data_IF_279269757815
#
_entry.id   IF_279269757815
#
_cell.length_a   1.000
_cell.length_b   1.000
_cell.length_c   1.000
_cell.angle_alpha   90.00
_cell.angle_beta   90.00
_cell.angle_gamma   90.00
#
_symmetry.space_group_name_H-M   'P 1'
#
loop_
_entity.id
_entity.type
_entity.pdbx_description
1 polymer ?
#
# COMPACT_ATOMS: atom_id res chain seq x y z
N UNK A 1 80.31 10.26 130.85
CA UNK A 1 79.87 9.07 129.80
C UNK A 1 78.88 9.64 128.80
N UNK A 2 78.82 9.06 127.60
CA UNK A 2 78.66 9.13 126.33
C UNK A 2 77.28 10.16 125.74
N UNK A 3 77.94 10.81 124.67
CA UNK A 3 77.70 11.29 123.56
C UNK A 3 76.09 9.86 123.12
N UNK A 4 75.27 10.59 122.37
CA UNK A 4 74.82 9.88 121.03
C UNK A 4 75.04 10.90 120.05
N UNK A 5 75.92 10.44 118.93
CA UNK A 5 75.56 10.95 117.09
C UNK A 5 74.47 10.20 116.60
N UNK A 6 73.34 11.16 116.33
CA UNK A 6 72.61 10.68 114.70
C UNK A 6 72.54 11.83 113.99
N UNK A 7 73.28 12.30 113.29
CA UNK A 7 73.00 11.88 111.66
C UNK A 7 72.11 12.67 111.10
N UNK A 8 72.77 13.46 110.52
CA UNK A 8 72.03 14.57 109.59
C UNK A 8 72.37 13.75 108.39
N UNK A 9 70.98 13.63 107.72
CA UNK A 9 70.79 13.14 107.02
C UNK A 9 71.05 13.69 105.62
N UNK A 10 72.82 14.10 105.05
CA UNK A 10 73.21 14.31 103.71
C UNK A 10 72.32 14.23 102.69
N UNK A 11 70.65 14.69 102.24
CA UNK A 11 70.43 14.57 100.84
C UNK A 11 71.70 15.18 100.01
N UNK A 12 72.65 14.36 99.40
CA UNK A 12 73.61 15.15 98.27
C UNK A 12 73.23 16.02 97.17
N UNK A 13 74.41 17.03 96.71
CA UNK A 13 74.63 17.80 95.87
C UNK A 13 74.56 16.90 94.73
N UNK A 14 74.15 15.17 94.33
CA UNK A 14 74.32 14.62 93.11
C UNK A 14 72.49 14.91 92.89
N UNK A 15 71.62 14.97 93.29
CA UNK A 15 70.20 14.74 92.91
C UNK A 15 69.70 15.91 92.51
N UNK A 16 70.18 17.09 92.92
CA UNK A 16 69.66 18.39 92.30
C UNK A 16 70.46 18.30 91.05
N UNK A 17 71.95 17.91 90.45
CA UNK A 17 72.49 18.34 89.26
C UNK A 17 71.86 17.33 88.87
N UNK A 18 71.40 16.17 88.78
CA UNK A 18 70.42 15.25 87.86
C UNK A 18 69.10 15.86 87.78
N UNK A 19 68.66 16.26 88.79
CA UNK A 19 67.26 17.00 88.25
C UNK A 19 67.47 18.43 87.53
N UNK A 20 68.65 19.09 87.66
CA UNK A 20 69.00 20.03 86.69
C UNK A 20 69.17 20.05 85.31
N UNK A 21 70.06 18.52 84.89
CA UNK A 21 69.70 18.19 83.96
C UNK A 21 68.74 17.67 83.06
N UNK A 22 67.72 17.36 84.04
CA UNK A 22 66.89 16.36 83.13
C UNK A 22 65.88 17.72 83.27
N UNK A 23 65.61 18.29 83.64
CA UNK A 23 65.05 20.07 83.27
C UNK A 23 65.59 20.65 82.02
N UNK A 24 67.45 21.06 81.96
CA UNK A 24 67.28 21.47 80.85
C UNK A 24 66.94 20.43 79.19
N UNK A 25 67.03 19.39 79.45
CA UNK A 25 66.59 18.50 78.66
C UNK A 25 65.18 18.41 78.44
N UNK A 26 64.05 18.87 79.49
CA UNK A 26 63.07 18.58 78.69
C UNK A 26 62.86 20.01 78.27
N UNK A 27 63.63 21.33 78.81
CA UNK A 27 63.32 22.88 77.90
C UNK A 27 63.73 22.25 76.42
N UNK A 28 64.77 21.69 75.90
CA UNK A 28 66.00 21.71 74.76
C UNK A 28 64.25 20.88 74.23
N UNK A 29 63.82 19.50 74.50
CA UNK A 29 62.53 19.31 74.09
C UNK A 29 61.50 19.87 73.81
N UNK A 30 61.24 20.62 74.61
CA UNK A 30 59.67 21.42 74.45
C UNK A 30 60.14 22.22 73.36
N UNK A 31 61.13 22.98 73.57
CA UNK A 31 62.03 24.25 72.47
C UNK A 31 61.92 22.93 70.97
N UNK A 32 62.25 22.01 70.93
CA UNK A 32 62.37 21.45 69.77
C UNK A 32 61.22 21.41 69.46
N UNK A 33 60.00 20.45 70.19
CA UNK A 33 58.40 20.83 70.02
C UNK A 33 57.93 21.71 69.64
N UNK A 34 57.99 22.59 70.24
CA UNK A 34 57.73 23.56 69.40
C UNK A 34 57.99 24.34 67.93
N UNK A 35 59.26 24.25 67.90
CA UNK A 35 59.67 24.67 66.68
C UNK A 35 59.42 23.19 65.73
N UNK A 36 59.12 22.24 65.99
CA UNK A 36 58.57 21.41 65.27
C UNK A 36 57.35 21.62 64.78
N UNK A 37 56.44 22.28 65.68
CA UNK A 37 54.83 22.36 65.29
C UNK A 37 55.10 23.83 64.85
N UNK A 38 55.61 24.42 64.62
CA UNK A 38 55.82 26.01 64.03
C UNK A 38 55.70 25.73 62.48
N UNK A 39 56.59 24.56 62.42
CA UNK A 39 57.49 23.95 60.80
C UNK A 39 56.00 23.31 60.45
N UNK A 40 55.39 22.54 61.18
CA UNK A 40 53.91 21.84 60.08
C UNK A 40 52.82 22.87 60.59
N UNK A 41 52.81 24.13 61.18
CA UNK A 41 51.75 24.35 61.11
C UNK A 41 52.30 25.76 59.93
N UNK A 42 53.46 25.66 59.34
CA UNK A 42 53.77 26.35 58.16
C UNK A 42 53.55 25.65 57.01
N UNK A 43 54.17 24.60 57.36
CA UNK A 43 53.43 23.09 56.30
C UNK A 43 52.30 23.09 55.84
N UNK A 44 51.45 22.72 56.63
CA UNK A 44 49.75 23.31 56.27
C UNK A 44 49.11 24.41 55.87
N UNK A 45 49.54 25.75 56.04
CA UNK A 45 49.19 26.64 55.45
C UNK A 45 49.60 27.17 54.22
N UNK A 46 50.72 26.38 54.24
CA UNK A 46 51.41 26.46 52.93
C UNK A 46 50.41 25.46 51.92
N UNK A 47 49.61 24.22 52.23
CA UNK A 47 48.93 23.19 51.71
C UNK A 47 47.72 23.90 51.12
N UNK A 48 47.32 24.86 52.22
CA UNK A 48 45.42 25.09 52.43
C UNK A 48 45.89 26.09 51.41
N UNK A 49 46.87 27.05 51.20
CA UNK A 49 47.25 28.25 50.41
C UNK A 49 47.15 27.56 48.83
N UNK A 50 48.07 26.64 48.49
CA UNK A 50 47.99 26.03 47.27
C UNK A 50 46.51 25.19 46.76
N UNK A 51 46.14 24.69 48.06
CA UNK A 51 44.35 24.07 47.37
C UNK A 51 43.29 25.34 47.26
N UNK A 52 43.66 26.44 47.50
CA UNK A 52 42.65 27.62 47.84
C UNK A 52 43.04 28.08 46.25
N UNK A 53 44.42 28.48 45.98
CA UNK A 53 45.01 28.67 44.90
C UNK A 53 44.02 27.61 43.45
N UNK A 54 44.26 26.72 43.91
CA UNK A 54 43.91 25.37 43.11
C UNK A 54 41.86 25.06 42.97
N UNK A 55 41.84 25.46 43.90
CA UNK A 55 40.11 25.55 43.76
C UNK A 55 39.90 26.94 43.08
N UNK A 56 40.27 28.08 43.36
CA UNK A 56 39.82 29.30 43.07
C UNK A 56 40.59 29.44 41.03
N UNK A 57 41.35 28.53 40.91
CA UNK A 57 41.64 28.61 39.77
C UNK A 57 40.53 27.75 38.68
N UNK A 58 40.48 26.54 39.30
CA UNK A 58 39.08 25.39 38.98
C UNK A 58 37.90 26.30 38.68
N UNK A 59 37.31 27.15 39.59
CA UNK A 59 36.04 28.06 39.44
C UNK A 59 36.28 29.10 38.50
N UNK A 60 37.50 29.33 38.18
CA UNK A 60 37.75 30.60 37.17
C UNK A 60 37.60 30.11 35.86
N UNK A 61 38.54 28.46 35.82
CA UNK A 61 37.87 27.71 34.21
C UNK A 61 36.88 27.42 33.57
N UNK A 62 35.52 26.75 35.20
CA UNK A 62 34.45 26.51 35.09
C UNK A 62 33.66 27.67 34.82
N UNK A 63 33.75 28.77 35.01
CA UNK A 63 32.96 30.07 34.81
C UNK A 63 33.38 30.46 33.56
N UNK A 64 34.65 30.03 32.87
CA UNK A 64 34.97 30.36 31.50
C UNK A 64 34.13 30.03 30.85
N UNK A 65 34.25 28.49 30.84
CA UNK A 65 33.75 27.17 29.65
C UNK A 65 32.07 27.53 30.09
N UNK A 66 31.67 28.02 31.12
CA UNK A 66 30.27 28.15 31.34
C UNK A 66 30.22 29.66 30.17
N UNK A 67 30.52 30.44 30.43
CA UNK A 67 30.12 31.74 29.82
C UNK A 67 30.54 31.67 28.47
N UNK A 68 31.60 31.08 27.85
CA UNK A 68 32.12 30.81 26.61
C UNK A 68 30.95 29.83 26.04
N UNK A 69 30.65 28.51 26.23
CA UNK A 69 29.60 27.90 25.92
C UNK A 69 28.03 28.67 26.16
N UNK A 70 27.87 29.33 27.12
CA UNK A 70 26.63 29.96 26.82
C UNK A 70 26.03 31.09 25.67
N UNK A 71 27.64 31.64 25.48
CA UNK A 71 27.87 32.48 24.48
C UNK A 71 27.44 31.99 23.02
N UNK A 72 27.67 30.58 22.87
CA UNK A 72 27.78 30.18 21.83
C UNK A 72 26.64 29.44 21.23
N UNK A 73 25.98 29.19 22.50
CA UNK A 73 24.55 28.10 22.00
C UNK A 73 23.14 29.15 22.24
N UNK A 74 23.37 30.98 22.85
CA UNK A 74 22.44 31.52 22.68
C UNK A 74 22.09 32.32 21.11
N UNK A 75 23.56 32.40 20.26
CA UNK A 75 23.63 32.86 19.38
C UNK A 75 23.47 31.83 18.01
N UNK A 76 23.88 30.68 18.20
CA UNK A 76 23.70 29.89 17.01
C UNK A 76 22.71 29.06 17.56
N UNK A 77 22.13 28.79 18.76
CA UNK A 77 21.01 27.69 18.89
C UNK A 77 20.03 28.07 18.62
N UNK A 78 19.56 29.55 18.95
CA UNK A 78 18.53 30.21 18.57
C UNK A 78 17.93 30.35 17.30
N UNK A 79 19.45 30.77 16.07
CA UNK A 79 19.08 30.83 14.75
C UNK A 79 18.70 29.55 14.59
N UNK A 80 19.44 28.21 14.91
CA UNK A 80 19.17 26.66 14.42
C UNK A 80 17.82 26.82 14.87
N UNK A 81 16.94 27.36 15.86
CA UNK A 81 15.78 26.78 16.67
C UNK A 81 14.76 27.22 15.66
N UNK A 82 15.24 28.19 15.39
CA UNK A 82 14.44 29.03 14.41
C UNK A 82 14.10 29.10 13.16
N UNK A 83 15.33 28.11 12.29
CA UNK A 83 14.93 27.75 11.44
C UNK A 83 14.37 26.31 10.75
N UNK A 84 14.94 25.38 12.00
CA UNK A 84 14.28 24.21 12.24
C UNK A 84 12.68 24.69 12.34
N UNK A 85 11.86 25.23 13.04
CA UNK A 85 10.35 26.24 13.43
C UNK A 85 10.42 26.19 12.20
N UNK A 86 10.57 27.08 11.39
CA UNK A 86 10.08 27.67 9.79
C UNK A 86 10.49 26.42 8.69
N UNK A 87 10.79 25.34 9.00
CA UNK A 87 10.92 23.95 8.25
C UNK A 87 9.94 22.87 8.49
N UNK A 88 9.75 23.29 9.93
CA UNK A 88 7.93 22.57 10.36
C UNK A 88 6.93 22.94 10.37
N UNK A 89 6.97 24.18 10.06
CA UNK A 89 5.61 24.80 9.56
C UNK A 89 5.66 24.77 7.96
N UNK A 90 6.58 25.06 7.67
CA UNK A 90 6.38 25.20 6.20
C UNK A 90 6.48 23.23 5.19
N UNK A 91 7.16 22.52 6.07
CA UNK A 91 6.42 20.87 6.16
C UNK A 91 4.95 20.96 6.26
N UNK A 92 4.42 21.34 7.43
CA UNK A 92 2.90 21.26 7.78
C UNK A 92 2.41 21.75 6.86
N UNK A 93 2.23 22.85 5.97
CA UNK A 93 1.83 23.56 5.04
C UNK A 93 1.34 22.80 3.81
N UNK A 94 2.65 22.07 3.45
CA UNK A 94 3.19 21.62 2.54
C UNK A 94 2.40 20.40 2.51
N UNK A 95 2.36 19.58 3.80
CA UNK A 95 0.98 18.00 4.14
C UNK A 95 -0.34 18.88 3.81
N UNK A 96 -1.18 20.04 4.66
CA UNK A 96 -2.01 20.30 4.57
C UNK A 96 -2.92 20.54 2.89
N UNK A 97 -1.43 20.91 2.29
CA UNK A 97 -1.85 21.25 0.87
C UNK A 97 -2.10 19.60 0.24
N UNK A 98 -1.27 18.94 0.41
CA UNK A 98 -1.29 18.02 0.13
C UNK A 98 -2.49 16.72 0.17
N UNK A 99 -3.23 17.06 1.78
CA UNK A 99 -4.03 16.46 2.20
C UNK A 99 -5.59 17.15 1.52
N UNK A 100 -5.46 18.36 1.12
CA UNK A 100 -6.52 18.69 0.46
C UNK A 100 -6.57 18.15 -0.84
N UNK A 101 -5.79 18.44 -1.65
CA UNK A 101 -5.78 17.82 -2.64
C UNK A 101 -5.84 16.43 -2.81
N UNK A 102 -5.65 15.51 -1.83
CA UNK A 102 -5.97 14.26 -1.49
C UNK A 102 -7.09 13.87 -1.83
N UNK A 103 -8.13 14.85 -0.81
CA UNK A 103 -9.58 14.43 -0.48
C UNK A 103 -10.55 15.65 -1.66
N UNK A 104 -9.46 16.12 -2.83
CA UNK A 104 -10.34 16.49 -4.00
C UNK A 104 -10.46 15.48 -4.91
N UNK A 105 -9.43 15.25 -5.26
CA UNK A 105 -9.06 13.78 -5.59
C UNK A 105 -10.11 12.57 -5.70
N UNK A 106 -10.24 12.25 -4.14
CA UNK A 106 -10.93 11.42 -3.81
C UNK A 106 -12.38 11.55 -4.20
N UNK A 107 -13.11 13.11 -4.13
CA UNK A 107 -14.63 12.93 -4.19
C UNK A 107 -14.49 13.06 -5.53
N UNK A 108 -13.52 13.26 -7.07
CA UNK A 108 -13.72 13.69 -7.78
C UNK A 108 -13.69 11.92 -8.59
N UNK A 109 -12.98 11.30 -7.81
CA UNK A 109 -12.67 9.58 -7.81
C UNK A 109 -14.21 9.01 -7.72
N UNK A 110 -15.01 9.01 -6.52
CA UNK A 110 -16.20 8.78 -5.86
C UNK A 110 -16.96 9.22 -6.88
N UNK A 111 -17.37 10.47 -7.39
CA UNK A 111 -18.16 10.73 -8.31
C UNK A 111 -17.64 10.35 -9.58
N UNK A 112 -16.75 9.84 -10.62
CA UNK A 112 -16.60 9.04 -11.49
C UNK A 112 -16.81 7.74 -11.64
N UNK A 113 -16.48 7.20 -10.35
CA UNK A 113 -17.51 5.55 -9.69
C UNK A 113 -18.76 5.73 -9.90
N UNK A 114 -19.77 7.06 -9.22
CA UNK A 114 -20.73 6.68 -9.50
C UNK A 114 -21.41 7.25 -10.85
N UNK A 115 -20.57 7.57 -11.56
CA UNK A 115 -20.92 8.06 -13.40
C UNK A 115 -20.91 6.63 -14.07
N UNK A 116 -19.97 6.22 -13.23
CA UNK A 116 -19.94 4.83 -14.17
C UNK A 116 -20.51 3.76 -13.99
N UNK A 117 -21.10 3.61 -12.41
CA UNK A 117 -22.54 2.80 -12.35
C UNK A 117 -23.82 3.10 -12.74
N UNK A 118 -23.79 4.58 -13.04
CA UNK A 118 -25.23 4.61 -14.13
C UNK A 118 -25.03 4.56 -15.34
N UNK A 119 -24.03 4.48 -15.75
CA UNK A 119 -23.88 4.23 -17.08
C UNK A 119 -23.74 2.72 -17.42
N UNK A 120 -23.20 1.74 -16.66
CA UNK A 120 -23.18 0.30 -16.93
C UNK A 120 -24.75 -0.32 -16.91
N UNK A 121 -25.41 0.26 -15.51
CA UNK A 121 -26.92 0.13 -15.38
C UNK A 121 -27.95 0.33 -16.46
N UNK A 122 -27.12 1.79 -16.78
CA UNK A 122 -28.07 2.01 -18.61
C UNK A 122 -27.84 1.05 -19.98
N UNK A 123 -26.52 0.69 -19.32
CA UNK A 123 -26.17 -0.07 -20.75
C UNK A 123 -26.97 -1.39 -20.40
N UNK A 124 -26.61 -2.08 -19.12
CA UNK A 124 -27.70 -3.56 -18.99
C UNK A 124 -28.90 -3.21 -18.95
N UNK A 125 -29.70 -2.14 -19.29
CA UNK A 125 -30.98 -1.98 -19.47
C UNK A 125 -31.19 -1.64 -20.62
N UNK A 126 -30.84 -1.35 -21.98
CA UNK A 126 -31.09 -1.25 -23.17
C UNK A 126 -30.56 -2.68 -23.70
N UNK A 127 -29.66 -3.36 -23.18
CA UNK A 127 -29.34 -4.83 -23.79
C UNK A 127 -30.32 -5.91 -23.42
N UNK A 128 -30.57 -5.81 -21.89
CA UNK A 128 -32.24 -6.62 -21.87
C UNK A 128 -33.51 -5.87 -22.94
N UNK A 129 -33.58 -4.88 -22.80
CA UNK A 129 -35.09 -4.53 -23.50
C UNK A 129 -34.23 -4.52 -25.22
N UNK A 130 -33.37 -4.69 -25.72
CA UNK A 130 -33.17 -5.15 -27.06
C UNK A 130 -32.97 -6.55 -27.26
N UNK A 131 -32.74 -7.12 -25.85
CA UNK A 131 -32.77 -8.67 -25.84
C UNK A 131 -34.20 -9.47 -26.21
N UNK A 132 -34.98 -8.17 -25.07
CA UNK A 132 -36.32 -8.66 -25.24
C UNK A 132 -37.30 -8.66 -26.38
N UNK A 133 -37.01 -7.62 -27.18
CA UNK A 133 -37.51 -7.34 -28.33
C UNK A 133 -36.88 -8.26 -29.53
N UNK A 134 -35.93 -8.58 -29.27
CA UNK A 134 -35.22 -9.67 -30.35
C UNK A 134 -36.58 -11.06 -30.37
N UNK A 135 -36.20 -11.26 -28.73
CA UNK A 135 -37.22 -12.65 -28.61
C UNK A 135 -38.60 -12.69 -28.81
N UNK A 136 -39.38 -11.52 -29.00
CA UNK A 136 -40.63 -11.06 -29.31
C UNK A 136 -40.57 -11.09 -30.71
N UNK A 137 -39.42 -10.45 -31.43
CA UNK A 137 -39.69 -10.50 -33.14
C UNK A 137 -39.34 -11.99 -33.73
N UNK A 138 -38.23 -12.57 -32.87
CA UNK A 138 -37.95 -13.94 -32.96
C UNK A 138 -39.13 -15.08 -33.03
N UNK A 139 -40.19 -14.72 -31.84
CA UNK A 139 -41.03 -15.38 -31.82
C UNK A 139 -42.28 -15.44 -32.58
N UNK A 140 -42.92 -13.72 -33.06
CA UNK A 140 -43.42 -13.76 -34.17
C UNK A 140 -42.93 -14.38 -35.32
N UNK A 141 -41.91 -14.56 -35.94
CA UNK A 141 -41.18 -14.70 -36.75
C UNK A 141 -41.67 -15.96 -36.88
N UNK A 142 -41.10 -16.93 -35.84
CA UNK A 142 -41.84 -18.62 -35.59
C UNK A 142 -42.91 -18.81 -36.33
N UNK A 143 -44.30 -17.92 -35.89
CA UNK A 143 -45.71 -18.02 -35.67
C UNK A 143 -45.75 -17.97 -37.27
N UNK A 144 -45.67 -16.67 -37.99
CA UNK A 144 -45.31 -16.36 -39.43
C UNK A 144 -44.93 -17.45 -40.26
N UNK A 145 -43.98 -18.40 -39.67
CA UNK A 145 -43.37 -18.98 -40.41
C UNK A 145 -44.12 -20.13 -40.90
N UNK A 146 -44.29 -20.66 -39.11
CA UNK A 146 -45.67 -21.95 -39.16
C UNK A 146 -46.57 -21.59 -39.58
N UNK A 147 -47.41 -20.40 -40.12
CA UNK A 147 -48.73 -20.34 -40.77
C UNK A 147 -48.57 -20.30 -42.34
N UNK A 148 -47.06 -20.07 -43.07
CA UNK A 148 -46.83 -19.84 -43.94
C UNK A 148 -46.29 -21.26 -44.94
N UNK A 149 -45.74 -22.20 -43.84
CA UNK A 149 -46.01 -23.72 -43.85
C UNK A 149 -47.18 -24.48 -44.05
N UNK A 150 -47.96 -23.99 -43.09
CA UNK A 150 -49.66 -25.02 -42.64
C UNK A 150 -49.71 -24.28 -44.35
N UNK A 151 -50.17 -22.90 -44.98
CA UNK A 151 -50.93 -22.56 -46.21
C UNK A 151 -49.63 -23.61 -47.58
N UNK A 152 -48.75 -23.39 -47.43
CA UNK A 152 -47.50 -24.36 -48.45
C UNK A 152 -48.13 -25.92 -48.77
N UNK A 153 -48.44 -26.50 -46.83
CA UNK A 153 -49.22 -27.64 -47.33
C UNK A 153 -50.23 -27.85 -47.38
N UNK A 154 -51.09 -26.85 -47.59
CA UNK A 154 -52.79 -27.09 -47.52
C UNK A 154 -52.74 -26.91 -49.35
N UNK A 155 -51.96 -25.57 -49.93
CA UNK A 155 -51.58 -26.19 -51.42
C UNK A 155 -51.04 -26.94 -52.04
N UNK A 156 -50.46 -27.71 -51.74
CA UNK A 156 -49.48 -28.68 -51.91
C UNK A 156 -50.83 -29.65 -51.92
N UNK A 157 -51.45 -30.15 -50.75
CA UNK A 157 -52.77 -30.97 -51.03
C UNK A 157 -53.49 -30.49 -51.66
N UNK A 158 -54.05 -29.62 -52.09
CA UNK A 158 -54.95 -29.12 -53.35
C UNK A 158 -54.64 -29.58 -54.49
N UNK A 159 -53.56 -29.14 -54.74
CA UNK A 159 -52.79 -29.47 -56.17
C UNK A 159 -52.84 -30.80 -56.19
N UNK A 160 -52.59 -31.88 -55.00
CA UNK A 160 -52.68 -33.36 -55.71
C UNK A 160 -54.25 -33.86 -56.00
N UNK A 161 -54.77 -32.96 -54.89
CA UNK A 161 -56.50 -33.58 -55.17
C UNK A 161 -56.69 -32.91 -56.71
N UNK A 162 -56.51 -31.82 -57.14
CA UNK A 162 -56.54 -31.79 -58.44
C UNK A 162 -55.95 -32.35 -59.66
N UNK A 163 -54.34 -32.58 -59.62
CA UNK A 163 -54.15 -33.72 -59.88
C UNK A 163 -54.76 -35.38 -60.71
N UNK A 164 -55.08 -35.81 -59.77
CA UNK A 164 -56.11 -36.78 -59.04
C UNK A 164 -57.29 -36.85 -59.61
N UNK A 165 -57.89 -35.61 -59.59
CA UNK A 165 -59.01 -35.69 -60.34
C UNK A 165 -58.89 -35.40 -61.68
N UNK A 166 -58.09 -34.97 -62.29
CA UNK A 166 -58.02 -34.32 -63.63
C UNK A 166 -57.46 -35.90 -64.38
N UNK A 167 -56.80 -36.93 -63.52
CA UNK A 167 -56.04 -38.14 -63.98
C UNK A 167 -57.54 -38.74 -63.56
N UNK A 168 -58.63 -38.76 -63.10
CA UNK A 168 -59.79 -39.94 -63.35
C UNK A 168 -60.47 -39.29 -64.37
N UNK A 169 -60.32 -37.71 -64.37
CA UNK A 169 -61.26 -37.63 -66.09
C UNK A 169 -60.36 -37.91 -67.00
N UNK A 170 -59.63 -37.68 -67.54
CA UNK A 170 -58.48 -38.24 -68.46
C UNK A 170 -58.84 -40.04 -68.63
N UNK A 171 -58.60 -40.88 -67.68
CA UNK A 171 -59.39 -42.09 -67.48
C UNK A 171 -60.62 -42.35 -67.75
N UNK A 172 -61.55 -41.96 -67.56
CA UNK A 172 -62.71 -41.63 -67.92
C UNK A 172 -63.20 -41.06 -69.16
N UNK A 173 -62.36 -40.64 -69.59
CA UNK A 173 -62.87 -40.04 -71.03
C UNK A 173 -61.89 -40.94 -72.26
N UNK A 174 -61.05 -42.22 -72.09
CA UNK A 174 -60.43 -42.71 -72.57
C UNK A 174 -61.03 -44.29 -73.14
N UNK A 175 -62.16 -44.35 -73.77
CA UNK A 175 -62.48 -45.11 -74.26
C UNK A 175 -62.94 -44.68 -76.13
N UNK A 176 -62.13 -44.94 -76.69
CA UNK A 176 -61.97 -44.32 -78.59
C UNK A 176 -60.81 -44.60 -78.64
N UNK A 177 -60.31 -45.26 -79.15
CA UNK A 177 -59.81 -45.81 -80.21
C UNK A 177 -58.48 -44.98 -81.18
N UNK A 178 -57.37 -45.57 -81.89
CA UNK A 178 -56.84 -45.12 -82.46
C UNK A 178 -55.38 -44.64 -82.66
N UNK A 179 -54.35 -44.95 -81.95
CA UNK A 179 -53.06 -45.26 -82.50
C UNK A 179 -52.49 -43.92 -83.18
N UNK A 180 -51.15 -44.27 -82.82
CA UNK A 180 -50.10 -42.58 -83.34
C UNK A 180 -49.13 -42.71 -85.26
N UNK A 181 -49.45 -41.36 -85.26
CA UNK A 181 -48.56 -41.29 -86.61
C UNK A 181 -47.86 -39.96 -86.84
N UNK A 182 -47.37 -39.24 -86.74
CA UNK A 182 -46.61 -38.32 -87.55
C UNK A 182 -45.44 -37.64 -87.07
N UNK A 183 -44.34 -38.18 -86.84
CA UNK A 183 -43.06 -37.33 -86.95
C UNK A 183 -42.70 -37.04 -88.63
N UNK A 184 -41.55 -35.63 -89.20
CA UNK A 184 -40.92 -35.81 -88.55
C UNK A 184 -40.48 -34.55 -88.82
N UNK A 185 -38.77 -34.33 -88.62
CA UNK A 185 -37.72 -33.20 -89.10
C UNK A 185 -37.10 -32.93 -87.94
N UNK A 186 -36.20 -33.21 -87.72
CA UNK A 186 -34.82 -32.60 -87.00
C UNK A 186 -34.63 -31.36 -86.73
N UNK A 187 -35.34 -31.04 -85.82
CA UNK A 187 -34.69 -29.60 -84.74
C UNK A 187 -33.78 -30.30 -83.94
N UNK A 188 -32.57 -30.46 -83.96
CA UNK A 188 -31.64 -30.39 -83.16
C UNK A 188 -30.68 -29.07 -82.58
N UNK A 189 -31.71 -28.49 -81.51
CA UNK A 189 -31.40 -27.19 -80.89
C UNK A 189 -30.86 -28.58 -79.53
N UNK A 190 -29.64 -28.63 -79.55
CA UNK A 190 -29.06 -28.54 -78.61
C UNK A 190 -29.26 -26.80 -77.80
N UNK A 191 -30.16 -26.83 -76.71
CA UNK A 191 -29.98 -26.12 -75.92
C UNK A 191 -28.16 -25.78 -75.37
N UNK A 192 -27.98 -24.84 -75.90
CA UNK A 192 -26.62 -24.48 -75.20
C UNK A 192 -26.96 -24.28 -73.58
N UNK A 193 -26.71 -24.47 -72.39
CA UNK A 193 -26.76 -24.22 -71.32
C UNK A 193 -27.05 -22.75 -71.37
N UNK A 194 -27.95 -21.85 -70.99
CA UNK A 194 -27.68 -20.72 -70.47
C UNK A 194 -27.01 -20.08 -70.07
N UNK A 195 -25.86 -18.74 -70.62
CA UNK A 195 -24.68 -18.16 -70.04
C UNK A 195 -25.28 -17.96 -69.09
N UNK A 196 -25.06 -18.55 -67.63
CA UNK A 196 -25.46 -18.32 -66.53
C UNK A 196 -24.63 -17.04 -66.61
N UNK A 197 -24.84 -15.75 -66.54
CA UNK A 197 -24.36 -14.53 -65.98
C UNK A 197 -24.90 -15.26 -64.50
N UNK A 198 -24.18 -15.98 -63.65
CA UNK A 198 -23.72 -15.83 -62.51
C UNK A 198 -23.89 -14.55 -62.04
N UNK A 199 -24.97 -14.19 -60.82
CA UNK A 199 -24.61 -12.75 -59.99
C UNK A 199 -22.94 -12.83 -59.71
N UNK A 200 -22.14 -11.63 -59.82
CA UNK A 200 -21.09 -11.55 -59.77
C UNK A 200 -20.85 -11.27 -58.09
N UNK A 201 -20.57 -12.65 -57.38
CA UNK A 201 -20.57 -12.63 -55.61
C UNK A 201 -19.34 -11.86 -55.51
N UNK A 202 -19.86 -10.98 -54.29
CA UNK A 202 -18.92 -9.88 -54.42
C UNK A 202 -17.93 -10.72 -53.55
N UNK A 203 -17.20 -12.13 -53.95
CA UNK A 203 -16.11 -12.49 -53.22
C UNK A 203 -15.08 -11.26 -52.64
N UNK A 204 -15.33 -10.72 -51.57
CA UNK A 204 -14.46 -10.40 -50.86
C UNK A 204 -13.38 -9.50 -50.93
N UNK A 205 -13.83 -8.12 -51.25
CA UNK A 205 -12.49 -7.03 -51.39
C UNK A 205 -13.50 -5.79 -50.14
N UNK A 206 -13.62 -6.53 -48.91
CA UNK A 206 -13.97 -5.38 -48.13
C UNK A 206 -12.94 -4.43 -48.21
N UNK A 207 -12.72 -3.44 -48.78
CA UNK A 207 -11.80 -1.91 -48.54
C UNK A 207 -12.55 -1.07 -49.04
N UNK A 208 -13.83 -0.86 -48.32
CA UNK A 208 -14.66 0.56 -48.25
C UNK A 208 -14.86 0.40 -46.98
N UNK A 209 -14.37 2.00 -46.10
CA UNK A 209 -14.65 2.27 -45.10
C UNK A 209 -16.20 2.10 -44.36
N UNK A 210 -16.09 1.76 -43.17
CA UNK A 210 -17.55 1.54 -42.30
C UNK A 210 -17.71 2.74 -41.68
N UNK A 211 -17.90 3.76 -42.13
CA UNK A 211 -18.02 5.23 -41.64
C UNK A 211 -19.26 6.14 -41.87
N UNK A 212 -20.02 5.24 -42.08
CA UNK A 212 -21.76 5.75 -41.88
C UNK A 212 -22.78 4.96 -41.28
N UNK A 213 -23.28 5.62 -40.14
CA UNK A 213 -23.78 4.64 -39.03
C UNK A 213 -25.91 4.80 -39.91
N UNK A 214 -25.95 3.75 -39.82
CA UNK A 214 -27.71 3.70 -40.24
C UNK A 214 -28.64 4.00 -39.72
N UNK A 215 -28.39 5.04 -38.85
CA UNK A 215 -29.77 5.77 -37.95
C UNK A 215 -28.82 6.98 -38.09
N UNK A 216 -29.96 8.48 -38.03
CA UNK A 216 -29.72 9.27 -38.07
C UNK A 216 -29.10 10.10 -36.09
N UNK A 217 -30.24 8.93 -34.81
CA UNK A 217 -29.50 9.37 -33.88
C UNK A 217 -28.11 9.25 -33.14
N UNK A 218 -27.45 8.17 -33.95
CA UNK A 218 -25.83 7.68 -33.97
C UNK A 218 -24.73 8.87 -34.45
N UNK A 219 -25.33 9.81 -35.01
CA UNK A 219 -24.34 10.63 -35.85
C UNK A 219 -23.91 11.59 -34.72
N UNK A 220 -24.36 11.99 -33.74
CA UNK A 220 -24.18 12.99 -32.60
C UNK A 220 -23.00 12.35 -31.50
N UNK A 221 -22.59 10.93 -31.43
CA UNK A 221 -21.85 10.39 -30.77
C UNK A 221 -20.87 10.04 -31.40
N UNK A 222 -20.69 10.21 -32.82
CA UNK A 222 -19.66 9.65 -33.68
C UNK A 222 -18.83 10.98 -33.75
N UNK A 223 -19.32 11.74 -34.09
CA UNK A 223 -19.05 13.44 -34.18
C UNK A 223 -18.33 14.04 -33.08
N UNK A 224 -18.40 13.42 -32.12
CA UNK A 224 -17.82 13.78 -30.40
C UNK A 224 -16.00 13.36 -30.76
N UNK A 225 -16.18 11.93 -31.38
CA UNK A 225 -15.11 11.36 -31.37
C UNK A 225 -13.91 11.67 -32.81
N UNK A 226 -14.66 12.67 -34.04
CA UNK A 226 -13.96 12.91 -34.84
C UNK A 226 -13.11 14.00 -34.48
N UNK A 227 -13.91 14.98 -33.71
CA UNK A 227 -13.37 16.42 -33.68
C UNK A 227 -12.17 16.74 -32.47
N UNK A 228 -11.63 15.81 -31.51
CA UNK A 228 -10.64 15.52 -30.95
C UNK A 228 -9.22 15.01 -31.84
N UNK A 229 -9.34 15.27 -33.43
CA UNK A 229 -8.09 14.12 -34.05
C UNK A 229 -7.81 15.12 -34.98
N UNK A 230 -8.39 16.49 -34.96
CA UNK A 230 -7.07 17.83 -35.86
C UNK A 230 -6.73 18.63 -34.95
N UNK A 231 -5.38 18.47 -34.70
CA UNK A 231 -4.09 19.71 -34.69
C UNK A 231 -4.20 20.10 -33.43
N UNK A 232 -3.74 19.37 -32.58
CA UNK A 232 -2.89 19.77 -31.65
C UNK A 232 -1.62 19.30 -31.42
N UNK A 233 -0.40 19.66 -32.39
CA UNK A 233 0.76 19.59 -32.89
C UNK A 233 1.45 18.44 -31.43
N UNK A 234 1.59 17.92 -31.75
CA UNK A 234 2.57 16.43 -30.77
C UNK A 234 3.39 17.14 -29.62
N UNK A 235 3.63 17.36 -28.32
CA UNK A 235 4.20 17.60 -27.27
C UNK A 235 5.53 16.58 -27.46
N UNK A 236 6.32 16.95 -27.72
CA UNK A 236 7.59 15.78 -27.37
C UNK A 236 8.00 15.22 -26.28
N UNK A 237 6.42 13.56 -26.16
CA UNK A 237 6.93 13.05 -25.29
C UNK A 237 8.38 12.19 -25.85
N UNK A 238 8.89 12.56 -24.34
CA UNK A 238 9.94 11.92 -24.44
C UNK A 238 9.90 10.46 -24.23
N UNK A 239 10.53 9.75 -25.12
CA UNK A 239 10.55 8.20 -25.59
C UNK A 239 10.52 7.81 -24.71
N UNK A 240 9.57 6.94 -24.17
CA UNK A 240 8.94 5.67 -23.20
C UNK A 240 10.81 4.88 -23.05
N UNK A 241 11.64 5.09 -22.57
CA UNK A 241 13.09 4.10 -22.67
C UNK A 241 13.21 2.86 -23.11
N UNK A 242 13.81 2.60 -23.92
CA UNK A 242 13.66 1.15 -24.71
C UNK A 242 13.87 0.12 -23.19
N UNK A 243 12.78 -1.16 -23.63
CA UNK A 243 12.90 -1.85 -22.25
C UNK A 243 14.20 -2.83 -22.27
N UNK A 244 15.04 -2.65 -23.12
CA UNK A 244 16.04 -3.58 -23.59
C UNK A 244 17.53 -2.88 -23.81
N UNK A 245 18.12 -1.98 -22.43
CA UNK A 245 19.21 -1.43 -22.24
C UNK A 245 20.61 -2.72 -22.17
N UNK A 246 19.65 -3.81 -21.84
CA UNK A 246 20.76 -5.39 -21.70
C UNK A 246 21.33 -5.78 -22.72
N UNK A 247 20.68 -6.23 -24.12
CA UNK A 247 20.79 -6.96 -25.16
C UNK A 247 21.57 -5.92 -26.35
N UNK A 248 21.87 -4.47 -26.08
CA UNK A 248 22.91 -4.49 -26.82
C UNK A 248 24.46 -4.29 -26.73
N UNK A 249 24.57 -4.72 -25.20
CA UNK A 249 25.83 -4.07 -24.29
C UNK A 249 26.76 -5.76 -24.77
N UNK A 250 25.95 -6.86 -25.80
CA UNK A 250 26.80 -8.32 -25.96
C UNK A 250 27.36 -8.38 -27.57
N UNK A 251 26.89 -7.07 -28.38
CA UNK A 251 27.40 -7.67 -29.58
C UNK A 251 28.68 -6.89 -30.05
N UNK A 252 29.62 -6.23 -28.93
CA UNK A 252 30.42 -5.12 -29.53
C UNK A 252 31.40 -5.41 -28.36
N UNK A 253 32.49 -6.51 -28.35
CA UNK A 253 33.35 -6.27 -27.36
C UNK A 253 34.12 -7.45 -27.49
N UNK A 254 35.28 -7.34 -28.85
CA UNK A 254 36.39 -8.59 -28.94
C UNK A 254 37.22 -8.95 -26.95
N UNK A 255 36.68 -10.29 -26.55
CA UNK A 255 37.49 -10.17 -25.37
C UNK A 255 38.35 -10.42 -25.77
N UNK A 256 39.84 -9.66 -25.25
CA UNK A 256 40.84 -9.45 -25.07
C UNK A 256 41.10 -10.76 -23.47
N UNK A 257 41.63 -11.56 -23.99
CA UNK A 257 42.00 -12.74 -22.63
C UNK A 257 42.63 -11.41 -21.25
N UNK A 258 41.82 -11.14 -20.67
CA UNK A 258 42.84 -10.55 -19.43
C UNK A 258 41.77 -11.73 -18.00
N UNK A 259 43.50 -12.14 -17.66
CA UNK A 259 42.80 -13.27 -16.26
C UNK A 259 43.22 -12.59 -15.02
N UNK A 260 41.79 -12.16 -14.52
CA UNK A 260 41.80 -11.45 -13.25
C UNK A 260 41.75 -12.34 -12.10
N UNK A 261 42.06 -12.88 -11.17
CA UNK A 261 41.71 -13.72 -9.93
C UNK A 261 40.55 -13.40 -9.03
N UNK A 262 39.97 -14.04 -8.33
CA UNK A 262 39.13 -12.95 -7.68
C UNK A 262 39.42 -12.58 -6.32
N UNK A 263 39.35 -11.36 -6.01
CA UNK A 263 40.05 -10.86 -4.20
C UNK A 263 39.48 -12.06 -3.42
N UNK A 264 40.19 -12.42 -2.72
CA UNK A 264 39.83 -13.01 -1.45
C UNK A 264 39.43 -12.46 -0.64
N UNK A 265 37.93 -12.81 0.10
CA UNK A 265 37.65 -12.16 1.13
C UNK A 265 38.48 -12.25 2.64
N UNK A 266 38.75 -10.92 3.20
CA UNK A 266 39.10 -11.27 4.47
C UNK A 266 37.78 -12.19 5.49
N UNK A 267 39.15 -12.43 6.68
CA UNK A 267 37.84 -13.16 8.02
C UNK A 267 37.40 -12.09 8.56
N UNK A 268 36.27 -12.04 9.46
CA UNK A 268 35.30 -11.19 9.99
C UNK A 268 35.82 -12.10 11.33
N UNK A 269 36.27 -10.94 12.39
CA UNK A 269 36.68 -11.09 14.03
C UNK A 269 35.29 -10.86 14.33
N UNK A 270 35.03 -11.94 14.87
CA UNK A 270 34.18 -12.25 16.21
C UNK A 270 34.69 -11.98 17.46
N UNK A 271 34.23 -10.69 18.14
CA UNK A 271 35.28 -10.53 19.36
C UNK A 271 33.72 -10.82 20.18
N UNK A 272 34.29 -11.64 21.32
CA UNK A 272 33.99 -11.61 23.04
C UNK A 272 34.62 -12.61 23.43
N UNK A 273 34.92 -11.73 24.23
CA UNK A 273 35.32 -12.11 25.87
C UNK A 273 35.75 -13.73 26.51
N UNK A 274 36.61 -13.86 26.99
CA UNK A 274 37.75 -14.95 28.00
C UNK A 274 36.22 -15.91 28.85
N UNK A 275 36.71 -17.33 29.03
CA UNK A 275 36.88 -18.26 29.74
C UNK A 275 35.16 -19.17 30.39
N UNK A 276 35.91 -20.45 29.71
CA UNK A 276 35.87 -21.91 30.33
C UNK A 276 34.62 -22.29 30.43
N UNK A 277 34.81 -23.48 30.38
CA UNK A 277 34.02 -24.71 31.29
C UNK A 277 32.98 -25.67 29.89
N UNK A 278 33.22 -26.61 29.54
CA UNK A 278 32.84 -27.98 28.99
C UNK A 278 31.05 -28.54 29.23
N UNK A 279 30.59 -29.39 28.79
CA UNK A 279 30.36 -29.63 27.21
C UNK A 279 29.06 -30.38 27.39
N UNK A 280 28.33 -30.85 25.96
CA UNK A 280 27.81 -31.71 25.84
C UNK A 280 25.66 -31.03 24.99
N UNK A 281 25.72 -31.05 23.91
CA UNK A 281 24.81 -32.26 23.47
C UNK A 281 24.08 -32.09 22.11
N UNK A 282 24.50 -32.68 21.24
CA UNK A 282 23.66 -33.06 20.06
C UNK A 282 22.79 -32.06 19.18
N UNK A 283 23.03 -31.55 17.57
CA UNK A 283 22.46 -32.15 16.59
C UNK A 283 20.57 -32.10 16.04
N UNK A 284 20.01 -31.99 15.33
CA UNK A 284 20.14 -31.01 14.31
C UNK A 284 18.03 -29.81 13.76
N UNK A 285 18.44 -28.96 13.44
CA UNK A 285 17.97 -28.25 12.56
C UNK A 285 16.92 -28.81 11.55
N UNK A 286 15.45 -28.53 11.84
CA UNK A 286 14.37 -28.90 11.15
C UNK A 286 13.87 -28.12 9.91
N UNK A 287 13.48 -28.04 8.42
CA UNK A 287 13.05 -27.19 7.65
C UNK A 287 11.97 -26.11 8.09
N UNK A 288 11.58 -25.15 7.42
CA UNK A 288 10.76 -24.76 6.38
C UNK A 288 9.30 -25.72 6.02
N UNK A 289 8.00 -24.77 6.33
CA UNK A 289 6.64 -25.40 6.14
C UNK A 289 5.83 -24.12 5.94
N UNK A 290 5.75 -24.02 4.71
CA UNK A 290 4.73 -22.38 4.18
C UNK A 290 3.48 -23.00 4.73
N UNK A 291 2.91 -21.64 4.66
CA UNK A 291 1.24 -21.59 5.29
C UNK A 291 0.35 -21.55 4.07
N UNK A 292 -0.61 -22.71 4.27
CA UNK A 292 -1.48 -22.87 2.92
C UNK A 292 -2.91 -22.29 3.21
N UNK A 293 -3.44 -21.42 3.22
CA UNK A 293 -4.86 -21.05 3.66
C UNK A 293 -5.58 -22.22 3.64
N UNK A 294 -5.93 -22.63 4.48
CA UNK A 294 -7.59 -23.36 4.52
C UNK A 294 -8.66 -23.16 4.85
N UNK A 295 -9.97 -22.64 4.22
CA UNK A 295 -11.55 -22.05 4.22
C UNK A 295 -12.14 -23.54 4.85
N UNK A 296 -12.41 -23.19 6.24
CA UNK A 296 -13.93 -23.86 6.61
C UNK A 296 -15.08 -23.68 6.50
N UNK A 297 -15.60 -24.68 5.42
CA UNK A 297 -17.48 -24.00 4.92
C UNK A 297 -18.28 -24.70 6.16
N UNK A 298 -19.14 -23.85 6.43
CA UNK A 298 -19.79 -24.03 7.62
C UNK A 298 -21.53 -24.01 6.91
N UNK A 299 -22.07 -24.82 7.81
CA UNK A 299 -23.28 -25.50 7.33
C UNK A 299 -24.81 -24.91 8.05
N UNK A 300 -26.00 -24.47 7.64
CA UNK A 300 -26.26 -23.43 7.97
C UNK A 300 -27.30 -23.99 9.60
N UNK A 301 -28.42 -22.87 10.12
CA UNK A 301 -28.76 -23.23 11.21
C UNK A 301 -30.35 -23.52 10.80
N UNK A 302 -31.27 -24.33 11.18
CA UNK A 302 -32.99 -24.99 11.03
C UNK A 302 -33.51 -24.35 11.73
N UNK A 303 -34.49 -23.60 11.55
CA UNK A 303 -35.85 -22.88 11.76
C UNK A 303 -36.66 -23.54 13.03
N UNK A 304 -37.00 -22.40 13.62
CA UNK A 304 -38.36 -22.51 14.38
C UNK A 304 -38.52 -21.57 15.57
N UNK A 305 -39.77 -21.44 15.95
CA UNK A 305 -40.36 -20.39 17.19
C UNK A 305 -40.81 -20.96 18.55
N UNK A 306 -40.85 -20.47 19.64
CA UNK A 306 -41.69 -20.34 20.71
C UNK A 306 -42.09 -18.66 21.21
N UNK A 307 -42.89 -18.20 21.65
CA UNK A 307 -43.20 -17.45 22.37
C UNK A 307 -44.61 -18.18 23.16
N UNK A 308 -44.37 -17.46 24.55
CA UNK A 308 -45.14 -18.29 25.48
C UNK A 308 -44.54 -16.33 26.57
N UNK A 309 -45.51 -15.36 26.83
CA UNK A 309 -46.74 -14.75 27.73
C UNK A 309 -46.20 -14.88 28.84
N UNK A 310 -46.98 -13.83 29.49
CA UNK A 310 -47.07 -13.61 31.10
C UNK A 310 -45.72 -13.57 31.54
N UNK A 311 -45.93 -12.14 32.81
CA UNK A 311 -47.16 -11.41 34.06
C UNK A 311 -46.59 -10.31 34.05
N UNK A 312 -47.36 -8.68 34.15
CA UNK A 312 -47.57 -7.66 34.39
C UNK A 312 -47.57 -7.71 35.48
N UNK A 313 -46.56 -6.37 36.16
CA UNK A 313 -46.93 -5.73 37.77
C UNK A 313 -47.44 -4.48 36.97
N UNK A 314 -47.79 -4.05 37.39
CA UNK A 314 -48.49 -2.39 37.76
C UNK A 314 -48.11 -1.91 39.35
N UNK A 315 -47.62 -1.16 39.55
CA UNK A 315 -48.03 0.35 40.60
C UNK A 315 -47.26 1.55 40.19
N UNK A 316 -47.79 2.18 39.53
CA UNK A 316 -49.05 3.61 39.66
C UNK A 316 -48.38 4.22 40.63
N UNK A 317 -48.38 5.81 40.48
CA UNK A 317 -48.39 7.37 41.42
C UNK A 317 -47.38 7.90 41.28
N UNK A 318 -46.98 9.25 40.70
CA UNK A 318 -47.91 9.83 40.84
C UNK A 318 -47.81 11.36 40.51
N UNK A 319 -48.44 12.75 39.38
CA UNK A 319 -48.70 13.49 39.81
C UNK A 319 -47.25 14.38 38.78
N UNK A 320 -47.63 14.87 37.41
CA UNK A 320 -48.13 16.08 37.05
C UNK A 320 -47.28 17.15 37.44
N UNK A 321 -46.31 18.23 36.18
CA UNK A 321 -47.28 19.40 36.31
C UNK A 321 -46.69 20.05 34.95
N UNK A 322 -47.49 20.49 34.08
CA UNK A 322 -47.06 21.02 32.80
C UNK A 322 -46.74 22.76 32.96
N UNK A 323 -45.63 23.12 31.77
CA UNK A 323 -45.55 24.79 31.78
C UNK A 323 -45.19 24.49 30.41
N UNK A 324 -45.49 24.52 28.70
CA UNK A 324 -45.97 25.94 28.20
C UNK A 324 -45.07 26.39 26.81
N UNK A 325 -44.78 26.23 26.14
CA UNK A 325 -44.33 26.88 24.84
C UNK A 325 -44.36 28.30 24.67
N UNK A 326 -43.93 28.57 23.52
CA UNK A 326 -44.19 29.98 23.09
C UNK A 326 -43.32 30.83 24.46
N UNK A 327 -42.49 31.79 23.52
CA UNK A 327 -41.84 32.57 22.19
C UNK A 327 -40.85 32.63 21.54
N UNK A 328 -40.66 33.32 20.44
CA UNK A 328 -39.71 33.96 19.92
C UNK A 328 -38.84 35.50 20.24
N UNK A 329 -37.67 35.63 20.26
CA UNK A 329 -37.65 37.37 19.85
C UNK A 329 -35.54 37.35 20.39
N UNK A 330 -35.31 37.47 19.30
CA UNK A 330 -33.80 38.12 19.05
C UNK A 330 -32.99 37.52 18.68
#
# INVERSE_FOLDING_TARGET
MTSPHFSSYDEGPLDVSMAATNLENQLHSAQKNLLFLQREHASTLKGLHSEIRRLQQHCTDLTYELTVKSSEQTGDGTSRSSELKKRCEELEAQLKVKENENAELLKELEQKNAMITVLENTIKEREKKYLEELKAKSHKLTLLSSELEQRASTIAYLTSQLHAAKKKLMSSSGTSDASPSGSPVLASYKPAPPKDKLPETPRRRMKKSLSAPLHPEFEEVYRFGAESRKLLLREPVDAMPDPTPFLLARESAEVHLIKERPLVIPPIASDRSSEQHSPAREKPHKAHVGVAHRIHHATPPQAQPEVKTLAVDQVNGGKVRKHSGTDRTV
#
